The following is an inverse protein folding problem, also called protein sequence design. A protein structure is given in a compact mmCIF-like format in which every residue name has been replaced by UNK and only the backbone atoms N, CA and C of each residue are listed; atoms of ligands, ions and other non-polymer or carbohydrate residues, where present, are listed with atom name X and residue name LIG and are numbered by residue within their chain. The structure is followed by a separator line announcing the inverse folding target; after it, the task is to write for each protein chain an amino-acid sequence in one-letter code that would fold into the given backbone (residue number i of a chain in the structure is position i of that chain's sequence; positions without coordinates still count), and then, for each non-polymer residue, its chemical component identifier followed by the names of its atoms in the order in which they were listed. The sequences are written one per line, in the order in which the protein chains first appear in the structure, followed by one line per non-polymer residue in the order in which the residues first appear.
data_IF_345181955896
#
_entry.id   IF_345181955896
#
_cell.length_a   1.000
_cell.length_b   1.000
_cell.length_c   1.000
_cell.angle_alpha   90.00
_cell.angle_beta   90.00
_cell.angle_gamma   90.00
#
_symmetry.space_group_name_H-M   'P 1'
#
loop_
_entity.id
_entity.type
_entity.pdbx_description
1 polymer ?
#
# COMPACT_ATOMS: atom_id res chain seq x y z
N UNK A 1 72.88 17.05 21.07
CA UNK A 1 71.38 17.69 20.24
C UNK A 1 71.35 17.61 18.97
N UNK A 2 70.95 16.61 18.66
CA UNK A 2 70.19 16.59 17.05
C UNK A 2 69.28 15.87 16.72
N UNK A 3 67.90 16.39 16.84
CA UNK A 3 67.05 16.51 16.12
C UNK A 3 65.96 14.93 15.59
N UNK A 4 65.34 14.85 16.25
CA UNK A 4 64.06 13.66 16.52
C UNK A 4 62.54 14.45 15.76
N UNK A 5 62.32 14.96 14.87
CA UNK A 5 61.20 15.43 14.66
C UNK A 5 61.56 15.55 12.60
N UNK A 6 60.63 14.78 12.22
CA UNK A 6 59.42 14.79 11.22
C UNK A 6 58.66 13.70 11.27
N UNK A 7 58.19 12.97 12.28
CA UNK A 7 56.67 11.89 11.92
C UNK A 7 55.55 12.64 12.40
N UNK A 8 55.03 14.07 13.00
CA UNK A 8 54.39 14.73 13.80
C UNK A 8 53.60 15.46 12.52
N UNK A 9 53.22 15.33 11.46
CA UNK A 9 52.66 16.14 10.29
C UNK A 9 52.23 15.45 9.25
N UNK A 10 51.49 14.60 9.68
CA UNK A 10 50.64 13.40 8.36
C UNK A 10 49.52 13.08 8.85
N UNK A 11 49.04 13.76 9.94
CA UNK A 11 48.20 13.18 10.84
C UNK A 11 46.70 13.80 10.51
N UNK A 12 46.38 15.18 9.67
CA UNK A 12 45.33 15.72 9.36
C UNK A 12 45.39 16.20 7.75
N UNK A 13 44.83 15.16 7.36
CA UNK A 13 43.99 15.53 6.32
C UNK A 13 42.99 14.12 6.01
N UNK A 14 42.72 13.54 6.55
CA UNK A 14 41.56 12.98 6.20
C UNK A 14 40.38 13.33 5.89
N UNK A 15 39.57 13.46 4.50
CA UNK A 15 38.83 14.26 4.24
C UNK A 15 37.56 13.41 4.98
N UNK A 16 36.49 14.06 6.06
CA UNK A 16 35.48 14.10 6.03
C UNK A 16 34.56 13.27 4.88
N UNK A 17 34.20 11.97 4.21
CA UNK A 17 33.61 11.48 3.92
C UNK A 17 31.90 11.73 4.44
N UNK A 18 31.79 12.65 4.36
CA UNK A 18 30.42 13.05 5.31
C UNK A 18 29.67 12.40 4.17
N UNK A 19 28.75 11.64 4.68
CA UNK A 19 27.52 10.81 4.11
C UNK A 19 26.65 11.79 3.60
N UNK A 20 26.26 12.23 2.31
CA UNK A 20 25.24 13.28 2.17
C UNK A 20 23.85 13.05 2.98
N UNK A 21 23.48 14.34 3.09
CA UNK A 21 22.04 13.59 4.08
C UNK A 21 20.93 14.19 2.95
N UNK A 22 19.51 13.67 2.94
CA UNK A 22 18.62 14.21 2.03
C UNK A 22 17.37 14.49 2.82
N UNK A 23 16.38 15.61 2.76
CA UNK A 23 15.30 16.12 3.25
C UNK A 23 14.37 15.15 2.40
N UNK A 24 13.50 13.78 2.67
CA UNK A 24 12.59 13.46 1.59
C UNK A 24 11.16 14.35 2.20
N UNK A 25 10.36 14.59 1.54
CA UNK A 25 9.31 14.85 1.55
C UNK A 25 8.21 14.37 0.63
N UNK A 26 7.03 13.80 1.40
CA UNK A 26 5.81 13.46 0.37
C UNK A 26 4.40 13.34 0.79
N UNK A 27 3.68 13.62 -0.12
CA UNK A 27 2.08 13.51 0.06
C UNK A 27 1.49 12.18 -0.79
N UNK A 28 0.84 11.64 -0.20
CA UNK A 28 0.22 10.32 -0.81
C UNK A 28 -1.64 10.76 -0.81
N UNK A 29 -1.92 10.82 -1.77
CA UNK A 29 -3.46 11.13 -1.37
C UNK A 29 -4.17 10.15 -2.65
N UNK A 30 -5.70 10.12 -2.01
CA UNK A 30 -6.71 9.62 -3.32
C UNK A 30 -7.52 10.57 -4.08
N UNK A 31 -7.81 10.18 -5.26
CA UNK A 31 -9.02 10.43 -5.87
C UNK A 31 -10.38 10.39 -5.84
N UNK A 32 -10.99 11.49 -5.49
CA UNK A 32 -12.57 10.81 -5.59
C UNK A 32 -13.05 10.84 -7.33
N UNK A 33 -12.58 9.40 -7.69
CA UNK A 33 -13.13 8.94 -8.70
C UNK A 33 -14.16 7.71 -8.65
N UNK A 34 -15.14 7.44 -9.37
CA UNK A 34 -15.51 5.94 -9.12
C UNK A 34 -14.64 4.90 -10.61
N UNK A 35 -14.18 3.89 -9.79
CA UNK A 35 -13.04 3.61 -9.94
C UNK A 35 -13.79 2.42 -11.00
N UNK A 36 -15.21 2.31 -10.84
CA UNK A 36 -15.96 1.26 -11.77
C UNK A 36 -16.00 1.87 -13.45
N UNK A 37 -16.08 3.61 -13.43
CA UNK A 37 -16.28 4.19 -14.50
C UNK A 37 -14.57 4.61 -15.11
N UNK A 38 -13.60 4.18 -14.64
CA UNK A 38 -12.16 4.51 -15.26
C UNK A 38 -12.15 2.96 -16.10
N UNK A 39 -11.96 3.17 -17.02
CA UNK A 39 -11.32 2.31 -18.54
C UNK A 39 -10.32 1.15 -18.40
N UNK A 40 -10.05 1.40 -17.17
CA UNK A 40 -8.76 0.40 -16.54
C UNK A 40 -9.77 -1.01 -15.68
N UNK A 41 -8.22 -2.23 -16.35
CA UNK A 41 -8.94 -3.26 -15.66
C UNK A 41 -8.40 -4.02 -14.45
N UNK A 42 -8.71 -4.18 -13.05
CA UNK A 42 -7.48 -3.93 -12.33
C UNK A 42 -7.92 -5.53 -11.96
N UNK A 43 -7.39 -6.44 -11.18
CA UNK A 43 -7.06 -7.64 -10.84
C UNK A 43 -7.97 -7.61 -9.71
N UNK A 44 -9.11 -8.88 -9.54
CA UNK A 44 -9.73 -8.47 -8.46
C UNK A 44 -8.61 -9.42 -6.99
N UNK A 45 -7.94 -9.62 -7.41
CA UNK A 45 -6.31 -10.79 -6.72
C UNK A 45 -5.41 -10.14 -6.66
N UNK A 46 -4.83 -9.57 -5.31
CA UNK A 46 -3.06 -9.14 -6.05
C UNK A 46 -2.11 -9.94 -4.68
N UNK A 47 -1.08 -9.94 -5.38
CA UNK A 47 -0.16 -10.61 -4.13
C UNK A 47 0.26 -10.00 -3.04
N UNK A 48 0.10 -10.73 -2.10
CA UNK A 48 0.58 -9.54 -0.49
C UNK A 48 1.78 -8.68 -0.94
N UNK A 49 1.98 -7.51 -0.56
CA UNK A 49 3.12 -6.91 -0.46
C UNK A 49 4.31 -7.76 0.73
N UNK A 50 5.42 -7.56 0.65
CA UNK A 50 6.43 -7.79 1.55
C UNK A 50 6.44 -6.39 2.18
N UNK A 51 6.54 -6.95 3.06
CA UNK A 51 6.70 -5.84 4.36
C UNK A 51 7.89 -6.33 5.51
N UNK A 52 8.60 -7.25 5.39
CA UNK A 52 9.67 -8.21 6.19
C UNK A 52 10.51 -7.22 6.79
N UNK A 53 11.22 -6.72 5.81
CA UNK A 53 11.98 -4.64 5.75
C UNK A 53 11.60 -3.73 6.42
N UNK A 54 10.38 -3.62 6.39
CA UNK A 54 9.68 -2.09 6.59
C UNK A 54 9.66 -2.16 7.90
N UNK A 55 9.74 -1.07 8.42
CA UNK A 55 9.53 -0.42 9.50
C UNK A 55 8.42 0.97 9.45
N UNK A 56 7.78 0.80 10.93
CA UNK A 56 7.33 2.05 10.76
C UNK A 56 7.62 3.51 11.18
N UNK A 57 7.03 4.59 10.12
CA UNK A 57 7.22 5.89 11.21
C UNK A 57 7.67 6.22 12.38
N UNK A 58 6.53 5.65 13.11
CA UNK A 58 6.57 5.88 14.61
C UNK A 58 7.70 4.69 15.44
N UNK A 59 8.21 3.97 14.66
CA UNK A 59 9.53 3.02 15.34
C UNK A 59 10.82 3.93 15.54
N UNK A 60 11.11 4.62 16.95
CA UNK A 60 12.38 5.17 17.25
C UNK A 60 13.44 4.17 17.26
N UNK A 61 13.38 3.55 17.27
CA UNK A 61 14.74 2.18 17.31
C UNK A 61 14.83 1.63 15.58
N UNK A 62 13.85 1.64 15.27
CA UNK A 62 13.93 1.24 13.28
C UNK A 62 14.56 3.03 12.97
N UNK A 63 14.14 3.48 13.05
CA UNK A 63 14.51 4.80 12.52
C UNK A 63 15.94 5.22 13.18
N UNK A 64 16.27 5.01 14.23
CA UNK A 64 17.76 5.17 14.45
C UNK A 64 18.85 3.97 13.80
N UNK A 65 18.49 3.25 14.29
CA UNK A 65 19.18 1.99 13.23
C UNK A 65 19.51 2.48 11.68
N UNK A 66 18.47 2.75 10.94
CA UNK A 66 18.59 3.74 9.77
C UNK A 66 19.04 5.14 9.58
N UNK A 67 19.11 6.00 10.42
CA UNK A 67 19.80 6.87 10.52
C UNK A 67 18.66 8.32 9.94
N UNK A 68 17.51 7.85 10.34
CA UNK A 68 16.19 8.16 10.03
C UNK A 68 15.97 9.63 11.28
N UNK A 69 15.86 10.56 10.79
CA UNK A 69 14.98 11.70 11.54
C UNK A 69 13.50 12.42 10.82
N UNK A 70 12.70 11.93 11.94
CA UNK A 70 11.18 12.97 11.28
C UNK A 70 10.91 14.31 11.65
N UNK A 71 11.35 14.96 10.05
CA UNK A 71 11.22 16.84 10.01
C UNK A 71 9.90 16.87 10.88
N UNK A 72 9.91 18.18 11.25
CA UNK A 72 8.38 18.59 11.72
C UNK A 72 7.85 19.62 10.38
N UNK A 73 6.57 19.96 10.90
CA UNK A 73 5.84 20.53 9.24
C UNK A 73 6.43 21.78 8.72
N UNK A 74 7.30 22.82 9.75
CA UNK A 74 8.04 23.72 9.69
C UNK A 74 9.17 23.84 8.48
N UNK A 75 9.71 22.38 7.99
CA UNK A 75 10.13 22.31 7.86
C UNK A 75 10.27 21.96 5.88
N UNK A 76 8.92 21.55 5.99
CA UNK A 76 7.98 21.17 4.95
C UNK A 76 7.99 22.06 3.45
N UNK A 77 8.13 21.32 2.78
CA UNK A 77 8.44 22.62 1.48
C UNK A 77 7.18 22.60 0.38
N UNK A 78 6.15 21.38 0.75
CA UNK A 78 4.93 20.89 -0.04
C UNK A 78 4.15 21.16 0.75
N UNK A 79 3.90 22.09 1.54
CA UNK A 79 2.67 22.25 2.58
C UNK A 79 1.62 23.17 1.45
N UNK A 80 1.90 24.26 0.65
CA UNK A 80 1.19 24.60 -0.69
C UNK A 80 0.24 23.39 -1.44
N UNK A 81 1.16 22.77 -1.79
CA UNK A 81 0.72 21.47 -2.42
C UNK A 81 -0.34 20.73 -1.69
N UNK A 82 0.14 20.06 -0.71
CA UNK A 82 -0.83 19.54 0.35
C UNK A 82 -2.33 20.68 0.31
N UNK A 83 -2.02 21.38 0.48
CA UNK A 83 -3.55 22.75 1.40
C UNK A 83 -3.97 22.97 -0.17
N UNK A 84 -3.67 23.15 -1.35
CA UNK A 84 -4.35 22.94 -2.68
C UNK A 84 -4.94 21.53 -3.05
N UNK A 85 -4.65 20.34 -2.65
CA UNK A 85 -4.89 19.13 -2.42
C UNK A 85 -6.01 18.86 -1.76
N UNK A 86 -6.17 19.21 -0.74
CA UNK A 86 -7.03 19.04 0.52
C UNK A 86 -8.14 20.40 0.71
N UNK A 87 -7.80 21.01 0.21
CA UNK A 87 -8.93 22.25 -0.62
C UNK A 87 -9.74 21.83 -1.75
N UNK A 88 -9.38 21.36 -2.66
CA UNK A 88 -10.28 20.74 -4.34
C UNK A 88 -11.01 19.08 -3.70
N UNK A 89 -12.14 19.65 -3.87
CA UNK A 89 -13.34 17.98 -3.99
C UNK A 89 -12.72 16.62 -4.49
N UNK A 90 -12.02 17.05 -5.56
CA UNK A 90 -11.55 15.57 -6.38
C UNK A 90 -10.25 15.01 -5.37
N UNK A 91 -9.65 15.17 -4.42
CA UNK A 91 -8.72 14.94 -3.68
C UNK A 91 -9.01 14.50 -1.94
N UNK A 92 -8.03 13.55 -1.72
CA UNK A 92 -7.94 13.52 -0.21
C UNK A 92 -6.74 12.63 0.17
N UNK A 93 -6.01 13.85 1.09
CA UNK A 93 -4.78 13.86 1.72
C UNK A 93 -4.38 12.46 2.63
N UNK A 94 -4.17 11.57 2.35
CA UNK A 94 -3.89 10.05 3.34
C UNK A 94 -2.82 10.32 4.19
N UNK A 95 -1.49 10.88 3.36
CA UNK A 95 -0.46 10.85 3.76
C UNK A 95 0.78 12.17 3.70
N UNK A 96 0.91 13.02 4.24
CA UNK A 96 1.93 13.77 4.20
C UNK A 96 2.99 14.19 5.14
N UNK A 97 4.40 13.58 5.03
CA UNK A 97 5.49 13.53 5.51
C UNK A 97 6.85 13.54 5.47
N UNK A 98 7.56 14.39 6.31
CA UNK A 98 8.53 14.76 5.75
C UNK A 98 10.21 13.65 6.66
N UNK A 99 10.84 13.28 6.23
CA UNK A 99 12.00 12.83 6.91
C UNK A 99 13.27 13.16 6.50
N UNK A 100 14.49 13.12 7.44
CA UNK A 100 15.83 12.87 7.01
C UNK A 100 16.29 11.12 6.99
N UNK A 101 17.08 11.30 6.01
CA UNK A 101 17.81 10.29 6.09
C UNK A 101 19.23 10.38 4.98
N UNK A 102 20.37 9.38 5.13
CA UNK A 102 21.74 9.35 4.81
C UNK A 102 21.43 9.06 3.43
N UNK A 103 22.77 8.78 2.40
CA UNK A 103 22.96 8.74 1.34
C UNK A 103 22.85 7.15 0.68
N UNK A 104 22.15 6.21 1.88
CA UNK A 104 22.36 4.82 1.54
C UNK A 104 21.36 4.03 0.51
N UNK A 105 22.69 3.24 -0.23
CA UNK A 105 22.11 2.19 -1.04
C UNK A 105 20.83 1.55 -0.67
N UNK A 106 20.39 0.69 -1.39
CA UNK A 106 19.31 -0.15 -1.83
C UNK A 106 18.66 -0.79 -0.31
N UNK A 107 19.79 -1.38 -0.21
CA UNK A 107 20.28 -2.20 1.13
C UNK A 107 19.40 -2.05 2.46
N UNK A 108 20.74 -0.49 2.37
CA UNK A 108 20.62 -0.26 3.89
C UNK A 108 19.80 0.94 3.89
N UNK A 109 19.02 1.30 2.70
CA UNK A 109 18.35 2.30 3.05
C UNK A 109 17.11 1.96 3.46
N UNK A 110 16.04 2.99 4.52
CA UNK A 110 15.24 2.69 5.01
C UNK A 110 13.67 1.83 4.06
N UNK A 111 13.29 1.11 4.53
CA UNK A 111 11.97 0.94 3.76
C UNK A 111 10.76 1.04 4.83
N UNK A 112 10.07 1.44 4.35
CA UNK A 112 9.06 2.19 5.66
C UNK A 112 7.63 1.38 4.83
N UNK A 113 7.02 1.07 6.21
CA UNK A 113 5.72 0.54 6.18
C UNK A 113 4.50 1.42 5.83
N UNK A 114 3.79 2.04 5.23
CA UNK A 114 2.83 3.09 4.61
C UNK A 114 1.78 2.94 5.27
N UNK A 115 1.30 2.76 6.41
CA UNK A 115 -0.50 2.62 6.48
C UNK A 115 -1.46 4.27 6.82
N UNK A 116 -2.10 4.19 6.36
CA UNK A 116 -2.90 5.72 6.40
C UNK A 116 -4.46 5.55 5.78
N UNK A 117 -4.98 6.21 6.01
CA UNK A 117 -6.69 6.86 6.01
C UNK A 117 -7.38 6.15 7.23
N UNK A 118 -9.03 5.62 6.20
CA UNK A 118 -9.55 4.64 7.00
C UNK A 118 -9.66 3.30 7.45
N UNK A 119 -9.64 2.61 8.45
CA UNK A 119 -9.58 1.14 9.23
C UNK A 119 -10.90 0.36 8.66
N UNK A 120 -11.15 0.05 7.85
CA UNK A 120 -11.47 -1.57 7.79
C UNK A 120 -11.88 -2.33 8.09
N UNK A 121 -11.32 -2.59 9.39
CA UNK A 121 -11.39 -4.26 9.77
C UNK A 121 -12.26 -4.55 10.55
N UNK A 122 -13.10 -3.27 10.88
CA UNK A 122 -14.80 -3.62 11.57
C UNK A 122 -15.74 -4.04 10.88
N UNK A 123 -15.43 -3.44 9.19
CA UNK A 123 -16.20 -4.12 8.37
C UNK A 123 -16.20 -5.16 7.41
N UNK A 124 -14.94 -5.27 7.18
CA UNK A 124 -14.42 -6.53 5.93
C UNK A 124 -12.85 -7.10 6.80
N UNK A 125 -12.68 -8.50 6.46
CA UNK A 125 -11.40 -9.15 7.21
C UNK A 125 -10.39 -9.22 5.64
N UNK A 126 -9.56 -9.59 5.99
CA UNK A 126 -7.88 -8.97 5.40
C UNK A 126 -7.93 -10.07 3.77
N UNK A 127 -8.81 -10.98 3.74
CA UNK A 127 -8.93 -11.34 2.45
C UNK A 127 -10.27 -10.42 1.58
N UNK A 128 -10.83 -9.48 2.18
CA UNK A 128 -11.58 -8.48 1.85
C UNK A 128 -13.05 -8.77 1.68
N UNK A 129 -13.49 -10.29 2.23
CA UNK A 129 -15.01 -10.36 2.53
C UNK A 129 -15.93 -9.44 3.74
N UNK A 130 -17.22 -9.19 3.48
CA UNK A 130 -17.87 -8.74 4.83
C UNK A 130 -17.57 -9.22 5.86
N UNK A 131 -17.41 -8.76 7.28
CA UNK A 131 -17.05 -9.34 8.60
C UNK A 131 -18.88 -9.56 8.49
N UNK A 132 -18.74 -11.15 9.24
CA UNK A 132 -20.14 -11.66 9.72
C UNK A 132 -21.10 -12.24 8.11
N UNK A 133 -19.85 -11.93 6.81
CA UNK A 133 -20.76 -13.08 5.56
C UNK A 133 -20.65 -14.48 6.26
N UNK A 134 -21.24 -15.05 6.43
CA UNK A 134 -21.05 -16.84 6.73
C UNK A 134 -21.08 -17.29 5.40
N UNK A 135 -18.98 -17.32 5.29
CA UNK A 135 -18.73 -18.14 4.15
C UNK A 135 -19.03 -19.69 4.81
N UNK A 136 -19.50 -20.24 4.21
CA UNK A 136 -20.25 -21.89 4.75
C UNK A 136 -18.09 -22.68 4.54
N UNK A 137 -17.84 -22.27 5.67
CA UNK A 137 -16.41 -23.44 5.86
C UNK A 137 -17.07 -24.68 5.23
N UNK A 138 -16.01 -25.30 4.38
CA UNK A 138 -16.33 -26.81 4.23
C UNK A 138 -16.23 -27.76 5.15
N UNK A 139 -15.62 -27.39 6.37
CA UNK A 139 -15.54 -27.85 7.51
C UNK A 139 -16.59 -27.14 8.84
N UNK A 140 -17.56 -28.57 8.94
CA UNK A 140 -18.60 -27.96 10.65
C UNK A 140 -17.59 -27.95 11.36
N UNK A 141 -17.51 -26.85 12.31
CA UNK A 141 -17.10 -26.52 13.94
C UNK A 141 -16.02 -25.52 13.88
N UNK A 142 -15.49 -24.78 12.91
CA UNK A 142 -14.36 -23.79 13.04
C UNK A 142 -14.78 -22.70 12.95
N UNK A 143 -14.97 -22.15 14.47
CA UNK A 143 -15.29 -20.37 13.93
C UNK A 143 -14.00 -19.79 14.26
N UNK A 144 -13.71 -19.33 13.11
CA UNK A 144 -12.41 -18.65 13.31
C UNK A 144 -12.58 -17.22 14.05
N UNK A 145 -12.03 -17.12 15.24
CA UNK A 145 -12.13 -15.89 15.82
C UNK A 145 -10.90 -14.69 15.35
N UNK A 146 -10.98 -14.37 14.01
CA UNK A 146 -10.08 -13.30 13.84
C UNK A 146 -9.57 -12.18 14.69
N UNK A 147 -8.86 -12.14 15.18
CA UNK A 147 -8.18 -11.06 16.29
C UNK A 147 -8.12 -9.92 15.00
N UNK A 148 -9.02 -9.06 15.00
CA UNK A 148 -9.35 -7.80 14.23
C UNK A 148 -7.76 -6.89 13.93
N UNK A 149 -6.75 -7.47 13.14
CA UNK A 149 -5.60 -6.67 12.65
C UNK A 149 -6.56 -5.60 11.71
N UNK A 150 -5.67 -4.51 12.03
CA UNK A 150 -5.85 -3.24 11.17
C UNK A 150 -6.09 -3.36 9.41
N UNK A 151 -6.63 -3.07 8.61
CA UNK A 151 -7.31 -2.96 7.72
C UNK A 151 -6.81 -1.87 7.34
N UNK A 152 -6.05 -1.15 7.04
CA UNK A 152 -5.95 0.40 6.35
C UNK A 152 -6.15 0.60 5.32
N UNK A 153 -6.66 2.23 4.43
CA UNK A 153 -7.20 1.94 3.60
C UNK A 153 -5.76 2.38 2.35
N UNK A 154 -5.08 2.96 2.84
CA UNK A 154 -4.03 2.70 2.52
C UNK A 154 -2.83 2.01 2.89
N UNK A 155 -2.39 0.85 2.49
CA UNK A 155 -0.92 -0.19 2.93
C UNK A 155 -0.08 -0.64 1.87
N UNK A 156 1.20 -0.41 2.62
CA UNK A 156 2.06 -0.78 1.23
C UNK A 156 3.81 -0.12 1.57
N UNK A 157 4.53 -0.44 0.46
CA UNK A 157 5.77 0.04 1.23
C UNK A 157 6.68 1.09 0.54
N UNK A 158 7.28 2.13 0.96
CA UNK A 158 8.05 3.46 0.21
C UNK A 158 9.44 3.40 0.83
N UNK A 159 10.22 2.92 -0.38
CA UNK A 159 11.67 3.11 0.09
C UNK A 159 12.70 4.52 -1.00
N UNK A 160 13.24 5.06 -0.27
CA UNK A 160 13.94 6.10 -0.93
C UNK A 160 15.50 5.63 -1.06
N UNK A 161 16.46 5.59 -2.00
CA UNK A 161 17.96 5.01 -1.94
C UNK A 161 18.34 5.67 -2.96
N UNK A 162 20.01 5.38 -2.46
CA UNK A 162 20.56 6.31 -3.92
C UNK A 162 21.74 5.22 -3.98
N UNK A 163 21.95 4.77 -5.63
CA UNK A 163 23.16 4.05 -5.91
C UNK A 163 24.04 5.08 -7.15
N UNK A 164 23.92 4.63 -8.21
CA UNK A 164 24.60 5.82 -9.67
C UNK A 164 23.59 7.34 -9.37
N UNK A 165 22.55 6.34 -9.04
CA UNK A 165 21.46 7.94 -8.86
C UNK A 165 20.56 8.05 -7.77
N UNK A 166 19.33 8.92 -7.38
CA UNK A 166 18.51 8.83 -6.33
C UNK A 166 17.14 7.89 -7.24
N UNK A 167 16.77 7.26 -6.12
CA UNK A 167 15.59 6.23 -7.01
C UNK A 167 14.26 6.42 -5.65
N UNK A 168 13.00 6.33 -6.11
CA UNK A 168 11.67 5.53 -5.36
C UNK A 168 11.18 4.83 -5.57
N UNK A 169 10.81 3.74 -4.82
CA UNK A 169 10.38 2.83 -5.08
C UNK A 169 9.08 2.58 -4.23
N UNK A 170 7.98 2.61 -4.36
CA UNK A 170 6.56 2.73 -3.84
C UNK A 170 5.77 1.60 -4.41
N UNK A 171 5.29 0.79 -3.60
CA UNK A 171 3.82 -0.42 -4.07
C UNK A 171 3.28 -0.13 -2.85
N UNK A 172 2.05 0.10 -3.19
CA UNK A 172 0.71 0.72 -2.91
C UNK A 172 -0.21 0.19 -2.94
N UNK A 173 -1.27 -0.10 -1.98
CA UNK A 173 -2.50 -0.80 -2.52
C UNK A 173 -3.42 0.59 -1.62
N UNK A 174 -4.21 0.76 -2.77
CA UNK A 174 -5.53 1.62 -2.10
C UNK A 174 -7.13 0.59 -1.93
N UNK A 175 -7.62 0.68 -1.09
CA UNK A 175 -8.50 -0.24 -0.45
C UNK A 175 -9.81 0.38 -0.59
N UNK A 176 -10.73 -0.07 -1.56
CA UNK A 176 -12.17 0.72 -1.72
C UNK A 176 -13.18 -0.69 -1.66
N UNK A 177 -14.17 -0.25 -0.74
CA UNK A 177 -15.32 -1.10 -1.12
C UNK A 177 -15.73 -0.93 -2.70
N UNK A 178 -16.09 -2.47 -2.69
CA UNK A 178 -16.66 -2.42 -4.09
C UNK A 178 -17.96 -3.41 -4.57
N UNK A 179 -18.74 -3.77 -5.29
CA UNK A 179 -20.05 -4.52 -5.75
C UNK A 179 -19.46 -5.44 -6.75
N UNK A 180 -18.96 -6.80 -6.64
CA UNK A 180 -19.58 -7.53 -7.50
C UNK A 180 -20.31 -9.04 -7.46
N UNK A 181 -20.80 -8.67 -9.02
CA UNK A 181 -21.84 -9.73 -9.22
C UNK A 181 -21.31 -11.28 -9.03
N UNK A 182 -21.49 -12.12 -7.68
CA UNK A 182 -21.37 -13.69 -7.86
C UNK A 182 -22.33 -14.53 -8.27
N UNK A 183 -21.81 -14.93 -9.58
CA UNK A 183 -23.18 -16.02 -9.96
C UNK A 183 -23.00 -17.16 -9.05
N UNK A 184 -24.46 -17.70 -8.63
CA UNK A 184 -23.99 -18.90 -7.34
C UNK A 184 -24.09 -20.31 -8.61
N UNK A 185 -24.01 -20.69 -8.15
CA UNK A 185 -23.85 -22.20 -8.99
C UNK A 185 -24.19 -22.93 -8.26
N UNK A 186 -26.13 -23.33 -8.56
CA UNK A 186 -27.34 -24.50 -8.77
C UNK A 186 -27.17 -24.64 -6.95
N UNK A 187 -29.10 -24.15 -6.55
CA UNK A 187 -29.63 -25.42 -5.46
C UNK A 187 -29.24 -26.74 -5.80
N UNK A 188 -29.48 -27.69 -5.04
CA UNK A 188 -29.35 -29.17 -5.64
C UNK A 188 -31.12 -29.21 -6.28
N UNK A 189 -30.82 -30.43 -6.96
CA UNK A 189 -32.26 -30.65 -7.91
C UNK A 189 -32.61 -31.56 -6.51
N UNK A 190 -33.17 -31.91 -5.76
CA UNK A 190 -33.82 -32.68 -4.88
C UNK A 190 -34.90 -33.50 -6.07
N UNK A 191 -34.09 -34.77 -6.33
CA UNK A 191 -34.72 -36.26 -7.28
C UNK A 191 -35.87 -36.52 -6.06
N UNK A 192 -37.00 -36.05 -6.49
CA UNK A 192 -38.71 -36.46 -5.56
C UNK A 192 -38.55 -38.24 -6.32
N UNK A 193 -38.09 -39.30 -5.43
CA UNK A 193 -38.51 -40.43 -5.80
C UNK A 193 -39.76 -40.88 -5.63
N UNK A 194 -40.44 -40.25 -6.28
CA UNK A 194 -41.70 -40.85 -6.53
C UNK A 194 -42.13 -42.57 -7.26
N UNK A 195 -42.21 -43.58 -6.33
CA UNK A 195 -42.45 -44.61 -6.40
C UNK A 195 -43.64 -44.61 -6.88
N UNK A 196 -44.45 -44.47 -7.90
CA UNK A 196 -45.47 -44.86 -8.22
C UNK A 196 -45.47 -45.66 -9.75
N UNK A 197 -46.18 -46.73 -9.49
CA UNK A 197 -45.97 -47.57 -11.22
C UNK A 197 -47.26 -47.36 -11.86
N UNK A 198 -46.99 -46.93 -13.01
CA UNK A 198 -47.84 -46.60 -14.24
C UNK A 198 -47.46 -45.94 -15.46
N UNK A 199 -47.14 -46.54 -16.48
CA UNK A 199 -46.61 -46.09 -17.65
C UNK A 199 -47.35 -44.72 -17.95
N UNK A 200 -46.36 -43.83 -17.88
CA UNK A 200 -46.70 -42.46 -18.83
C UNK A 200 -45.13 -42.12 -18.83
N UNK A 201 -44.52 -41.72 -20.06
CA UNK A 201 -43.40 -41.17 -20.52
C UNK A 201 -43.44 -39.31 -20.06
N UNK A 202 -42.55 -39.70 -18.60
CA UNK A 202 -42.65 -38.20 -17.88
C UNK A 202 -41.38 -37.29 -18.37
N UNK A 203 -42.23 -36.41 -19.40
CA UNK A 203 -41.26 -35.39 -20.58
C UNK A 203 -40.54 -34.88 -19.36
N UNK A 204 -39.33 -35.03 -19.60
CA UNK A 204 -38.51 -33.93 -18.79
C UNK A 204 -38.41 -32.49 -18.11
N UNK A 205 -39.03 -32.33 -17.32
CA UNK A 205 -39.06 -30.93 -16.90
C UNK A 205 -37.59 -30.54 -16.35
N UNK A 206 -37.17 -30.12 -17.48
CA UNK A 206 -35.90 -29.20 -17.11
C UNK A 206 -36.13 -27.87 -16.75
N UNK A 207 -36.32 -27.77 -15.81
CA UNK A 207 -36.34 -26.13 -14.88
C UNK A 207 -35.35 -25.50 -15.63
N UNK A 208 -35.29 -24.65 -15.77
CA UNK A 208 -34.15 -24.20 -16.25
C UNK A 208 -33.45 -23.09 -15.10
N UNK A 209 -32.94 -24.09 -14.65
CA UNK A 209 -31.83 -23.05 -13.38
C UNK A 209 -30.78 -21.67 -13.66
N UNK A 210 -31.61 -20.59 -14.03
CA UNK A 210 -31.37 -19.25 -14.29
C UNK A 210 -30.05 -19.29 -12.80
N UNK A 211 -29.07 -18.56 -13.07
CA UNK A 211 -28.17 -18.50 -12.09
C UNK A 211 -28.66 -17.13 -11.37
N UNK A 212 -28.45 -17.71 -10.10
CA UNK A 212 -29.16 -16.29 -8.85
C UNK A 212 -28.05 -15.48 -9.03
N UNK A 213 -27.62 -14.33 -9.82
CA UNK A 213 -26.73 -13.45 -9.26
C UNK A 213 -27.04 -12.55 -8.11
N UNK A 214 -26.22 -12.83 -7.26
CA UNK A 214 -26.41 -11.76 -6.21
C UNK A 214 -24.96 -11.08 -5.89
N UNK A 215 -25.32 -9.52 -5.62
CA UNK A 215 -24.02 -8.60 -5.64
C UNK A 215 -23.59 -8.80 -3.96
N UNK A 216 -22.57 -9.36 -3.83
CA UNK A 216 -21.65 -9.18 -2.69
C UNK A 216 -20.73 -7.57 -3.03
N UNK A 217 -21.32 -7.02 -1.93
CA UNK A 217 -19.92 -6.02 -1.44
C UNK A 217 -18.31 -6.94 -0.97
N UNK A 218 -17.23 -6.47 -1.71
CA UNK A 218 -16.10 -6.61 -0.86
C UNK A 218 -15.13 -5.58 -1.08
N UNK A 219 -13.96 -5.70 0.15
CA UNK A 219 -12.90 -4.46 -0.09
C UNK A 219 -11.73 -5.03 -1.20
N UNK A 220 -12.24 -4.16 -2.15
CA UNK A 220 -10.92 -4.24 -3.51
C UNK A 220 -9.72 -3.30 -3.22
N UNK A 221 -8.41 -3.90 -3.95
CA UNK A 221 -7.51 -3.05 -3.46
C UNK A 221 -7.17 -3.06 -4.93
N UNK A 222 -6.28 -1.92 -5.04
CA UNK A 222 -5.57 -1.31 -6.12
C UNK A 222 -4.42 -0.68 -6.30
N UNK A 223 -3.46 -0.98 -7.18
CA UNK A 223 -1.83 -1.38 -6.61
C UNK A 223 -1.43 -0.45 -7.72
N UNK A 224 -0.89 0.61 -7.09
CA UNK A 224 0.53 1.54 -7.63
C UNK A 224 1.61 0.55 -7.40
N UNK A 225 2.24 -0.01 -8.36
CA UNK A 225 3.76 -0.54 -7.65
C UNK A 225 4.49 0.31 -9.27
N UNK A 226 5.46 1.53 -8.11
CA UNK A 226 6.11 2.44 -9.44
C UNK A 226 7.43 2.31 -9.05
N UNK A 227 8.13 2.54 -9.69
CA UNK A 227 10.01 2.70 -9.50
C UNK A 227 10.26 3.77 -10.35
N UNK A 228 11.07 5.09 -9.55
CA UNK A 228 11.59 6.25 -10.40
C UNK A 228 12.91 6.14 -10.13
N UNK A 229 13.76 7.21 -11.15
CA UNK A 229 14.76 7.52 -10.97
C UNK A 229 14.27 9.36 -10.85
N UNK A 230 14.96 9.63 -9.71
CA UNK A 230 14.95 10.83 -8.82
C UNK A 230 15.86 12.38 -9.33
N UNK A 231 15.57 13.10 -9.22
CA UNK A 231 16.90 14.00 -9.32
C UNK A 231 16.40 15.27 -8.26
N UNK A 232 17.73 15.61 -7.05
CA UNK A 232 17.86 16.47 -6.36
C UNK A 232 17.34 17.49 -6.27
N UNK A 233 16.41 18.23 -5.49
CA UNK A 233 15.86 19.66 -5.86
C UNK A 233 14.03 19.42 -6.68
N UNK A 234 13.90 18.70 -7.39
CA UNK A 234 12.69 18.31 -8.16
C UNK A 234 11.66 17.71 -7.46
N UNK A 235 10.54 18.01 -7.81
CA UNK A 235 9.17 17.52 -7.03
C UNK A 235 8.84 16.52 -8.35
N UNK A 236 8.63 15.16 -7.85
CA UNK A 236 8.28 13.90 -9.12
C UNK A 236 6.91 13.35 -8.16
N UNK A 237 6.30 12.97 -9.44
CA UNK A 237 4.56 12.25 -9.23
C UNK A 237 5.13 11.45 -9.75
N UNK A 238 3.99 9.95 -9.04
CA UNK A 238 3.81 8.75 -8.95
C UNK A 238 2.13 8.59 -9.90
N UNK A 239 1.61 8.41 -10.48
CA UNK A 239 0.57 8.25 -10.78
C UNK A 239 -0.41 6.78 -11.07
N UNK A 240 -1.34 7.16 -10.36
CA UNK A 240 -2.47 5.53 -10.64
C UNK A 240 -3.94 6.54 -10.99
N UNK A 241 -4.28 6.02 -11.69
CA UNK A 241 -6.20 6.76 -11.78
C UNK A 241 -6.49 6.80 -10.60
N UNK A 242 -6.31 5.93 -9.33
CA UNK A 242 -7.46 6.61 -8.08
C UNK A 242 -6.33 7.07 -6.79
N UNK A 243 -5.24 7.50 -7.05
CA UNK A 243 -4.26 7.75 -6.04
C UNK A 243 -3.37 8.60 -7.18
N UNK A 244 -2.56 9.19 -5.81
CA UNK A 244 -1.31 10.05 -6.43
C UNK A 244 0.05 9.95 -5.20
N UNK A 245 1.13 9.87 -5.67
CA UNK A 245 2.44 10.30 -4.88
C UNK A 245 3.06 11.24 -5.32
N UNK A 246 2.93 12.67 -4.65
CA UNK A 246 3.87 13.55 -4.91
C UNK A 246 5.33 13.64 -3.97
N UNK A 247 6.42 13.20 -4.71
CA UNK A 247 7.94 13.38 -3.81
C UNK A 247 8.58 14.36 -4.35
N UNK A 248 9.18 14.54 -3.16
CA UNK A 248 10.57 16.01 -2.93
C UNK A 248 11.86 15.31 -2.47
N UNK A 249 12.51 15.36 -2.98
CA UNK A 249 13.92 14.87 -2.14
C UNK A 249 15.32 16.04 -2.66
N UNK A 250 15.45 16.51 -1.37
CA UNK A 250 16.50 17.59 -1.57
C UNK A 250 17.62 16.83 -0.59
N UNK A 251 18.78 17.96 -0.72
CA UNK A 251 19.82 17.48 -0.19
C UNK A 251 20.15 18.42 1.10
N UNK A 252 20.42 17.73 2.10
CA UNK A 252 21.04 19.48 3.23
C UNK A 252 22.15 19.60 2.98
N UNK A 253 21.68 20.97 2.67
CA UNK A 253 23.82 21.97 2.45
C UNK A 253 23.99 21.27 4.40
N UNK A 254 25.36 21.39 4.02
CA UNK A 254 26.45 21.08 4.41
C UNK A 254 26.75 22.47 5.48
#
# INVERSE_FOLDING_TARGET
MKRLIPLLLLLIVMPSMAARQFDIEVIIFKRAVDAEKVSESWPNSLPAINVDRAGSFADVSFRQSKGVTLLPSSAYQLNSEAQKLRNHAGFNVLLHTAWRQNDQGRQSAPVFHIQAGRDFSGQFQANGSPVGSTVTAPVDGVSEMSIANPLYELDGTLQIYVQHFLFAEAVLDLKKPSVREVVLQDSPLELGTNEEQGATVQAGMLESVSPKVQEETFLKSYRLDQKRRMRSGETHYLDHPLMGVIIQVRRVAE
#
